data_IF_950770153822
#
_entry.id   IF_950770153822
#
_cell.length_a   1.000
_cell.length_b   1.000
_cell.length_c   1.000
_cell.angle_alpha   90.00
_cell.angle_beta   90.00
_cell.angle_gamma   90.00
#
_symmetry.space_group_name_H-M   'P 1'
#
loop_
_entity.id
_entity.type
_entity.pdbx_description
1 polymer ?
#
# COMPACT_ATOMS: atom_id res chain seq x y z
N UNK A 1 -2.75 -10.72 20.06
CA UNK A 1 -2.88 -10.41 19.16
C UNK A 1 -2.13 -11.22 17.78
N UNK A 2 -0.82 -11.28 17.53
CA UNK A 2 0.24 -11.62 16.71
C UNK A 2 -0.36 -13.31 16.36
N UNK A 3 -0.91 -14.19 17.29
CA UNK A 3 -1.27 -15.50 17.22
C UNK A 3 -2.76 -15.49 16.14
N UNK A 4 -3.76 -14.20 16.30
CA UNK A 4 -5.13 -13.98 15.93
C UNK A 4 -4.92 -13.62 14.66
N UNK A 5 -3.12 -13.21 14.51
CA UNK A 5 -2.70 -12.44 12.71
C UNK A 5 -2.93 -13.90 11.95
N UNK A 6 -1.52 -14.59 12.52
CA UNK A 6 -1.68 -15.61 11.90
C UNK A 6 -2.81 -16.84 11.41
N UNK A 7 -3.27 -16.72 12.03
CA UNK A 7 -5.14 -17.43 12.28
C UNK A 7 -6.24 -16.68 11.20
N UNK A 8 -6.30 -15.36 11.37
CA UNK A 8 -6.62 -14.44 9.89
C UNK A 8 -6.22 -15.08 8.61
N UNK A 9 -4.85 -14.89 8.82
CA UNK A 9 -3.93 -15.20 7.41
C UNK A 9 -4.23 -16.34 6.73
N UNK A 10 -4.91 -16.92 7.46
CA UNK A 10 -5.36 -18.71 6.88
C UNK A 10 -6.48 -18.94 6.23
N UNK A 11 -7.44 -17.64 6.43
CA UNK A 11 -8.94 -17.24 5.48
C UNK A 11 -8.93 -16.16 4.71
N UNK A 12 -8.11 -15.98 4.68
CA UNK A 12 -7.82 -14.31 4.25
C UNK A 12 -7.39 -14.67 2.62
N UNK A 13 -7.35 -13.87 1.63
CA UNK A 13 -6.75 -13.51 0.09
C UNK A 13 -5.93 -12.18 0.44
N UNK A 14 -5.65 -11.16 1.46
CA UNK A 14 -5.10 -10.39 1.96
C UNK A 14 -5.44 -9.54 2.76
N UNK A 15 -4.68 -9.65 4.02
CA UNK A 15 -4.59 -9.10 4.84
C UNK A 15 -3.56 -7.68 5.26
N UNK A 16 -4.50 -6.50 5.20
CA UNK A 16 -4.00 -5.33 5.55
C UNK A 16 -3.48 -5.48 7.21
N UNK A 17 -2.85 -4.73 8.01
CA UNK A 17 -2.12 -5.08 9.16
C UNK A 17 -1.58 -3.40 9.36
N UNK A 18 -2.08 -3.09 10.46
CA UNK A 18 -1.92 -1.47 11.05
C UNK A 18 -0.98 -1.90 12.50
N UNK A 19 -0.03 -1.32 12.70
CA UNK A 19 0.68 -1.65 13.73
C UNK A 19 0.66 0.42 14.28
N UNK A 20 0.03 0.01 15.45
CA UNK A 20 -0.40 1.17 16.94
C UNK A 20 0.92 1.38 17.48
N UNK A 21 1.89 1.17 17.07
CA UNK A 21 2.97 1.41 18.01
C UNK A 21 3.78 1.95 17.23
N UNK A 22 3.77 2.18 16.14
CA UNK A 22 4.15 3.01 14.94
C UNK A 22 3.41 4.16 14.59
N UNK A 23 2.34 4.26 14.86
CA UNK A 23 2.05 5.62 15.50
C UNK A 23 2.29 5.86 16.71
N UNK A 24 2.46 5.59 17.80
CA UNK A 24 2.89 6.20 18.66
C UNK A 24 4.29 6.92 18.36
N UNK A 25 5.05 6.14 17.37
CA UNK A 25 6.27 6.72 16.92
C UNK A 25 6.24 7.79 16.20
N UNK A 26 5.42 8.07 15.31
CA UNK A 26 5.19 9.47 14.11
C UNK A 26 4.64 10.63 15.04
N UNK A 27 3.59 10.17 15.89
CA UNK A 27 3.04 11.18 16.57
C UNK A 27 3.16 10.96 18.04
N UNK A 28 4.26 11.11 18.52
CA UNK A 28 4.88 11.28 20.16
C UNK A 28 3.85 12.40 21.10
N UNK A 29 3.43 13.26 20.85
CA UNK A 29 2.63 13.99 21.08
C UNK A 29 1.16 14.18 21.51
N UNK A 30 0.56 12.98 20.98
CA UNK A 30 -0.48 12.69 20.78
C UNK A 30 -1.04 12.17 22.28
N UNK A 31 -2.23 12.70 23.23
CA UNK A 31 -2.76 11.93 24.27
C UNK A 31 -2.98 10.55 23.71
N UNK A 32 -3.23 9.58 24.68
CA UNK A 32 -3.68 8.43 24.45
C UNK A 32 -4.73 8.09 23.75
N UNK A 33 -5.84 9.01 24.31
CA UNK A 33 -7.40 8.80 23.48
C UNK A 33 -7.46 9.31 22.59
N UNK A 34 -6.26 10.12 21.98
CA UNK A 34 -5.90 10.80 20.29
C UNK A 34 -5.13 9.82 19.66
N UNK A 35 -4.32 9.06 20.27
CA UNK A 35 -3.71 8.16 19.28
C UNK A 35 -4.54 7.01 19.21
N UNK A 36 -5.41 6.31 19.65
CA UNK A 36 -6.49 5.73 19.28
C UNK A 36 -7.64 5.71 18.35
N UNK A 37 -8.47 7.53 18.47
CA UNK A 37 -8.82 8.00 17.07
C UNK A 37 -8.03 8.17 16.13
N UNK A 38 -6.71 8.18 16.17
CA UNK A 38 -5.77 8.29 15.16
C UNK A 38 -5.52 6.98 14.37
N UNK A 39 -5.55 6.05 15.47
CA UNK A 39 -5.81 4.46 14.51
C UNK A 39 -6.72 4.10 13.85
N UNK A 40 -7.90 4.59 14.32
CA UNK A 40 -9.58 4.39 13.56
C UNK A 40 -9.77 5.21 12.51
N UNK A 41 -8.99 6.25 12.51
CA UNK A 41 -8.97 7.05 11.30
C UNK A 41 -8.16 6.64 10.19
N UNK A 42 -6.65 6.12 10.66
CA UNK A 42 -6.18 5.15 10.00
C UNK A 42 -6.77 3.81 9.20
N UNK A 43 -7.51 3.30 9.47
CA UNK A 43 -8.14 1.96 8.96
C UNK A 43 -9.34 2.52 8.50
N UNK A 44 -9.64 3.50 8.87
CA UNK A 44 -11.52 4.13 7.97
C UNK A 44 -10.77 5.08 6.62
N UNK A 45 -9.48 5.93 6.65
CA UNK A 45 -9.28 6.05 5.12
C UNK A 45 -8.25 4.98 4.43
N UNK A 46 -8.09 3.67 4.84
CA UNK A 46 -7.75 2.80 3.83
C UNK A 46 -8.61 2.26 3.19
N UNK A 47 -9.91 1.83 4.14
CA UNK A 47 -11.04 1.49 3.96
C UNK A 47 -11.87 2.09 2.86
N UNK A 48 -11.68 3.47 2.61
CA UNK A 48 -12.55 4.42 2.47
C UNK A 48 -11.59 4.65 0.97
N UNK A 49 -10.57 4.35 1.11
CA UNK A 49 -9.20 4.41 -0.55
C UNK A 49 -9.53 3.61 -1.13
N UNK A 50 -9.75 2.47 -0.87
CA UNK A 50 -10.18 1.05 -1.77
C UNK A 50 -11.63 1.49 -2.15
N UNK A 51 -12.65 1.38 -1.26
CA UNK A 51 -13.77 1.71 -1.45
C UNK A 51 -13.51 2.90 -3.23
N UNK A 52 -13.01 3.99 -2.49
CA UNK A 52 -12.84 4.86 -3.96
C UNK A 52 -12.53 4.74 -5.51
N UNK A 53 -11.38 3.93 -5.18
CA UNK A 53 -10.57 3.27 -5.77
C UNK A 53 -11.66 2.05 -7.07
N UNK A 54 -12.33 1.79 -6.24
CA UNK A 54 -13.49 1.08 -6.91
C UNK A 54 -14.92 1.85 -7.89
N UNK A 55 -14.86 2.67 -6.90
CA UNK A 55 -16.36 3.49 -7.35
C UNK A 55 -16.21 4.40 -7.93
N UNK A 56 -15.12 5.75 -7.83
CA UNK A 56 -14.86 6.75 -8.45
C UNK A 56 -15.09 6.44 -9.72
N UNK A 57 -15.01 7.23 -10.65
CA UNK A 57 -15.22 6.90 -12.15
C UNK A 57 -14.13 7.79 -12.74
N UNK A 58 -12.86 7.32 -13.64
CA UNK A 58 -11.93 7.90 -13.63
C UNK A 58 -11.97 8.13 -14.94
N UNK A 59 -10.45 8.68 -15.59
CA UNK A 59 -10.17 9.18 -16.92
C UNK A 59 -9.39 7.34 -17.18
N UNK A 60 -8.97 6.63 -16.41
CA UNK A 60 -8.14 5.37 -16.46
C UNK A 60 -8.53 4.62 -15.36
N UNK A 61 -9.63 3.87 -15.59
CA UNK A 61 -10.47 3.71 -14.33
C UNK A 61 -9.89 2.62 -14.00
N UNK A 62 -9.70 2.40 -12.77
CA UNK A 62 -9.49 0.90 -12.31
C UNK A 62 -10.65 0.18 -11.32
N UNK A 63 -11.71 -1.21 -12.18
CA UNK A 63 -12.44 -1.47 -11.62
C UNK A 63 -12.15 -2.46 -10.64
N UNK A 64 -12.94 -3.84 -9.77
CA UNK A 64 -13.13 -4.57 -9.17
C UNK A 64 -12.49 -5.34 -9.11
N UNK A 65 -12.39 -5.64 -10.42
CA UNK A 65 -11.36 -6.90 -11.07
C UNK A 65 -9.71 -6.39 -10.25
N UNK A 66 -9.19 -5.49 -11.37
CA UNK A 66 -8.25 -5.10 -10.98
C UNK A 66 -7.43 -4.91 -9.73
N UNK A 67 -8.67 -4.39 -8.95
CA UNK A 67 -8.76 -4.50 -6.68
C UNK A 67 -8.48 -6.23 -6.87
N UNK A 68 -9.05 -6.84 -7.37
CA UNK A 68 -9.35 -8.48 -6.80
C UNK A 68 -8.06 -9.31 -7.50
N UNK A 69 -7.67 -8.65 -8.58
CA UNK A 69 -6.19 -9.43 -9.14
C UNK A 69 -4.47 -9.09 -7.79
N UNK A 70 -5.05 -7.66 -7.54
CA UNK A 70 -3.84 -7.26 -6.43
C UNK A 70 -3.59 -7.88 -5.25
N UNK A 71 -5.31 -8.19 -4.74
CA UNK A 71 -5.73 -8.87 -3.48
C UNK A 71 -5.35 -10.06 -3.64
N UNK A 72 -6.10 -10.72 -4.46
CA UNK A 72 -5.96 -12.08 -4.38
C UNK A 72 -5.01 -13.18 -4.22
N UNK A 73 -4.78 -14.00 -3.05
CA UNK A 73 -3.46 -14.67 -2.96
C UNK A 73 -2.64 -13.58 -2.65
N UNK A 74 -2.88 -12.14 -1.99
CA UNK A 74 -1.95 -11.20 -1.84
C UNK A 74 -0.73 -11.18 -0.79
N UNK A 75 -1.16 -12.43 0.62
CA UNK A 75 -0.47 -12.38 1.92
C UNK A 75 -0.50 -11.37 2.41
N UNK A 76 0.38 -10.81 2.71
CA UNK A 76 0.19 -9.43 3.79
C UNK A 76 0.50 -8.18 2.57
N UNK A 77 -0.96 -6.87 2.93
CA UNK A 77 -0.79 -5.83 1.77
C UNK A 77 -0.55 -4.75 2.61
N UNK A 78 -0.20 -3.93 2.11
CA UNK A 78 0.58 -2.57 2.62
C UNK A 78 -0.19 -1.47 1.81
N UNK A 79 -0.76 -0.55 2.27
CA UNK A 79 -1.75 0.74 1.75
C UNK A 79 -1.10 1.75 1.76
N UNK A 80 -1.08 2.62 1.45
CA UNK A 80 -0.77 4.24 1.72
C UNK A 80 -1.41 5.00 0.90
N UNK A 81 -1.10 6.69 1.48
CA UNK A 81 -1.74 7.54 1.00
C UNK A 81 -0.95 8.90 1.19
N UNK A 82 -0.77 9.31 -0.04
CA UNK A 82 -0.16 10.71 0.38
C UNK A 82 -1.05 11.81 -0.45
N UNK A 83 -0.42 13.29 0.01
CA UNK A 83 -0.94 14.28 -0.78
C UNK A 83 0.54 14.83 -1.45
N UNK A 84 0.16 16.11 -2.17
CA UNK A 84 0.72 16.92 -2.83
C UNK A 84 0.45 18.13 -3.50
N UNK A 85 0.86 19.35 -3.39
CA UNK A 85 0.53 20.55 -3.65
C UNK A 85 1.68 21.70 -4.22
N UNK A 86 0.96 22.61 -5.37
CA UNK A 86 2.00 23.37 -5.75
C UNK A 86 2.75 22.95 -6.53
N UNK A 87 4.21 23.33 -7.14
CA UNK A 87 4.98 22.57 -7.81
C UNK A 87 5.62 21.88 -7.08
N UNK A 88 5.73 20.30 -8.51
CA UNK A 88 6.43 18.90 -7.67
C UNK A 88 5.32 18.36 -6.87
N UNK A 89 4.20 18.89 -7.01
CA UNK A 89 3.21 18.36 -6.45
C UNK A 89 3.00 16.77 -6.51
N UNK A 90 2.86 15.67 -7.80
CA UNK A 90 3.00 14.85 -7.70
C UNK A 90 4.12 13.98 -7.20
N UNK A 91 5.45 14.61 -7.01
CA UNK A 91 6.71 14.16 -6.58
C UNK A 91 6.46 14.24 -4.94
N UNK A 92 5.75 15.50 -4.37
CA UNK A 92 5.55 15.08 -2.94
C UNK A 92 4.44 14.28 -2.57
N UNK A 93 3.66 13.48 -3.53
CA UNK A 93 2.50 12.95 -3.01
C UNK A 93 2.91 11.64 -3.63
N UNK A 94 3.72 11.02 -4.06
CA UNK A 94 4.88 10.26 -3.96
C UNK A 94 5.67 9.81 -2.61
N UNK A 95 6.87 10.89 -2.29
CA UNK A 95 7.28 11.05 -1.23
C UNK A 95 6.32 10.81 0.54
N UNK A 96 5.43 11.30 0.03
CA UNK A 96 4.68 11.52 0.84
C UNK A 96 3.69 10.42 1.50
N UNK A 97 3.37 9.63 0.55
CA UNK A 97 2.59 7.84 0.66
C UNK A 97 3.94 6.82 0.97
N UNK A 98 5.36 6.98 0.39
CA UNK A 98 6.15 6.38 0.86
C UNK A 98 6.65 6.34 2.39
N UNK A 99 6.32 8.02 3.15
CA UNK A 99 6.77 7.69 4.55
C UNK A 99 5.66 7.78 5.44
N UNK A 100 4.26 7.34 4.80
CA UNK A 100 3.44 7.00 5.28
C UNK A 100 4.01 5.59 7.04
N UNK A 101 3.22 6.11 8.13
CA UNK A 101 3.24 5.34 9.06
C UNK A 101 2.35 3.97 8.27
N UNK A 102 1.52 3.85 7.87
CA UNK A 102 0.94 2.42 7.43
C UNK A 102 2.06 1.45 6.34
N UNK A 103 3.06 2.00 6.07
CA UNK A 103 4.43 1.44 5.20
C UNK A 103 5.28 0.41 6.09
N UNK A 104 4.98 0.99 7.38
CA UNK A 104 5.63 0.12 8.79
C UNK A 104 7.33 -0.69 8.45
N UNK A 105 8.06 0.50 7.10
CA UNK A 105 9.24 0.04 7.11
C UNK A 105 9.32 -0.98 6.08
N UNK A 106 8.56 -1.72 5.31
CA UNK A 106 8.61 -2.38 4.10
C UNK A 106 8.52 -1.44 3.00
N UNK A 107 9.86 -2.06 2.53
CA UNK A 107 10.50 -1.67 1.27
C UNK A 107 8.68 -1.42 0.06
N UNK A 108 8.49 -1.22 -0.29
CA UNK A 108 7.21 -1.05 -1.22
C UNK A 108 7.31 -2.21 -3.13
N UNK A 109 9.11 -2.14 -3.20
CA UNK A 109 9.75 -2.33 -3.93
C UNK A 109 9.88 -3.92 -4.33
N UNK A 110 9.89 -4.64 -2.96
CA UNK A 110 9.94 -6.13 -2.93
C UNK A 110 8.10 -6.52 -2.99
N UNK A 111 7.29 -5.83 -3.37
CA UNK A 111 6.05 -6.28 -3.95
C UNK A 111 5.88 -7.29 -4.95
N UNK A 112 5.22 -8.33 -4.87
CA UNK A 112 4.44 -8.98 -6.37
C UNK A 112 3.11 -8.53 -7.21
N UNK A 113 2.81 -7.33 -6.17
CA UNK A 113 1.59 -6.60 -7.66
C UNK A 113 1.34 -5.48 -6.80
N UNK A 114 1.25 -4.50 -7.42
CA UNK A 114 1.07 -3.04 -7.05
C UNK A 114 -0.09 -2.35 -7.38
N UNK A 115 -0.92 -1.92 -7.11
CA UNK A 115 -2.13 -0.31 -7.85
C UNK A 115 -1.97 0.37 -7.29
N UNK A 116 -1.54 1.77 -7.95
CA UNK A 116 -1.49 3.06 -8.25
C UNK A 116 -2.96 3.47 -8.23
N UNK A 117 -3.15 4.69 -7.34
CA UNK A 117 -4.34 5.27 -7.92
C UNK A 117 -4.13 6.81 -7.84
N UNK A 118 -4.08 7.30 -8.63
CA UNK A 118 -4.10 8.68 -8.68
C UNK A 118 -4.99 9.45 -9.12
N UNK A 119 -5.45 10.73 -8.32
CA UNK A 119 -6.48 11.65 -8.19
C UNK A 119 -6.19 13.33 -7.80
N UNK A 120 -6.68 13.92 -8.47
CA UNK A 120 -6.69 15.78 -9.61
C UNK A 120 -7.68 15.71 -9.21
N UNK A 121 -8.20 17.75 -9.68
CA UNK A 121 -9.35 18.26 -9.55
C UNK A 121 -9.02 18.30 -10.96
N UNK A 122 -10.13 18.15 -11.62
CA UNK A 122 -10.31 18.84 -13.12
C UNK A 122 -11.05 20.09 -13.83
N UNK A 123 -11.48 20.82 -12.26
CA UNK A 123 -12.57 21.83 -12.35
C UNK A 123 -11.67 22.90 -13.08
N UNK A 124 -10.75 23.40 -12.91
CA UNK A 124 -10.09 24.44 -14.10
C UNK A 124 -8.59 23.56 -14.42
N UNK A 125 -8.24 24.02 -15.69
CA UNK A 125 -6.92 23.80 -16.70
C UNK A 125 -5.67 23.86 -15.66
N UNK A 126 -5.59 24.42 -14.83
CA UNK A 126 -4.31 24.76 -14.32
C UNK A 126 -4.36 23.87 -13.09
N UNK A 127 -5.61 22.82 -12.53
CA UNK A 127 -5.41 22.11 -11.77
C UNK A 127 -5.35 20.34 -12.11
N UNK A 128 -5.64 20.45 -13.37
CA UNK A 128 -5.35 19.36 -13.65
C UNK A 128 -3.60 18.67 -14.25
N UNK A 129 -3.75 17.44 -14.42
CA UNK A 129 -2.69 16.31 -14.04
C UNK A 129 -1.72 16.68 -15.53
N UNK A 130 -0.37 17.20 -15.76
CA UNK A 130 0.10 17.66 -16.80
C UNK A 130 0.98 16.14 -17.50
N UNK A 131 1.17 15.96 -18.37
CA UNK A 131 2.21 15.05 -18.96
C UNK A 131 3.45 15.36 -18.70
N UNK A 132 3.93 16.17 -18.31
CA UNK A 132 5.34 16.29 -17.25
C UNK A 132 5.21 15.68 -15.93
N UNK A 133 4.30 15.79 -15.31
CA UNK A 133 3.71 15.32 -14.16
C UNK A 133 3.24 13.72 -14.12
N UNK A 134 2.63 13.23 -15.19
CA UNK A 134 2.96 11.88 -15.78
C UNK A 134 4.34 11.10 -15.48
N UNK A 135 5.35 12.00 -16.18
CA UNK A 135 6.69 11.30 -16.36
C UNK A 135 7.32 11.03 -15.19
N UNK A 136 6.84 11.95 -13.95
CA UNK A 136 7.26 11.64 -12.02
C UNK A 136 6.50 10.04 -12.16
N UNK A 137 5.21 10.35 -12.55
CA UNK A 137 4.78 8.52 -12.09
C UNK A 137 5.12 7.51 -12.57
N UNK A 138 5.90 7.97 -14.30
CA UNK A 138 6.03 6.33 -15.26
C UNK A 138 7.45 6.69 -14.15
N UNK A 139 8.14 7.37 -13.72
CA UNK A 139 9.63 7.26 -13.34
C UNK A 139 9.38 6.60 -12.08
N UNK A 140 8.42 6.94 -11.14
CA UNK A 140 8.19 6.09 -9.34
C UNK A 140 7.91 4.18 -10.17
N UNK A 141 7.09 4.29 -11.12
CA UNK A 141 6.49 2.91 -11.64
C UNK A 141 8.03 2.33 -11.70
N UNK A 142 8.93 2.98 -13.14
CA UNK A 142 9.67 1.97 -13.08
C UNK A 142 10.95 1.26 -12.20
N UNK A 143 10.74 1.94 -10.94
CA UNK A 143 11.34 1.61 -9.90
C UNK A 143 10.96 -0.55 -9.41
N UNK A 144 10.14 -0.36 -9.58
CA UNK A 144 9.56 -2.18 -9.66
C UNK A 144 10.33 -2.56 -10.37
N UNK A 145 10.59 -3.95 -10.09
CA UNK A 145 11.17 -5.16 -11.01
C UNK A 145 9.88 -5.27 -12.17
N UNK A 146 10.79 -6.26 -13.23
CA UNK A 146 9.68 -6.42 -14.58
C UNK A 146 8.72 -7.63 -13.93
N UNK A 147 9.34 -8.30 -12.81
CA UNK A 147 8.56 -9.28 -12.59
C UNK A 147 7.24 -8.83 -11.66
N UNK A 148 7.15 -7.71 -11.52
CA UNK A 148 6.03 -6.90 -10.53
C UNK A 148 4.76 -6.67 -11.35
N UNK A 149 3.45 -7.19 -11.10
CA UNK A 149 2.16 -6.87 -11.66
C UNK A 149 1.89 -5.55 -11.14
N UNK A 150 1.69 -5.04 -12.18
CA UNK A 150 1.57 -3.36 -11.64
C UNK A 150 -0.06 -2.35 -12.50
N UNK A 151 -0.58 -2.17 -11.47
CA UNK A 151 -2.27 -1.37 -12.04
C UNK A 151 -1.94 0.22 -11.67
N UNK A 152 -2.17 0.63 -12.50
CA UNK A 152 -2.41 2.51 -12.54
C UNK A 152 -4.19 2.55 -12.78
N UNK A 153 -4.59 4.00 -12.31
CA UNK A 153 -5.94 4.19 -12.64
C UNK A 153 -5.66 5.81 -11.98
N UNK A 154 -6.32 6.85 -13.18
CA UNK A 154 -6.21 8.23 -12.89
C UNK A 154 -7.77 8.67 -12.61
N UNK A 155 -8.22 9.53 -11.74
CA UNK A 155 -9.83 9.43 -11.42
C UNK A 155 -9.45 11.20 -11.54
N UNK A 156 -10.66 11.52 -10.92
CA UNK A 156 -11.02 13.07 -10.88
C UNK A 156 -11.52 13.41 -9.13
N UNK A 157 -11.38 14.31 -8.47
CA UNK A 157 -12.04 14.74 -7.23
C UNK A 157 -12.03 16.27 -7.18
N UNK A 158 -12.79 16.43 -7.26
CA UNK A 158 -13.11 18.25 -7.45
C UNK A 158 -12.67 18.83 -6.09
N UNK A 159 -12.93 17.92 -4.93
CA UNK A 159 -12.67 18.06 -3.45
C UNK A 159 -11.48 18.01 -3.67
N UNK A 160 -10.06 17.80 -4.05
CA UNK A 160 -8.86 18.28 -4.05
C UNK A 160 -8.04 19.51 -4.10
N UNK A 161 -8.58 20.63 -5.10
CA UNK A 161 -8.56 21.71 -5.60
C UNK A 161 -7.27 21.32 -6.74
N UNK A 162 -6.15 22.11 -6.09
CA UNK A 162 -4.85 21.95 -6.51
C UNK A 162 -3.62 21.13 -6.17
N UNK A 163 -4.07 20.34 -5.28
CA UNK A 163 -3.42 19.25 -5.19
C UNK A 163 -3.92 17.74 -5.68
N UNK A 164 -2.93 16.56 -5.10
CA UNK A 164 -2.73 15.51 -6.09
C UNK A 164 -2.65 14.75 -5.17
N UNK A 165 -3.49 13.60 -5.10
CA UNK A 165 -3.71 12.56 -4.07
C UNK A 165 -3.64 11.07 -4.31
N UNK A 166 -1.71 10.19 -4.07
CA UNK A 166 -1.77 9.40 -4.65
C UNK A 166 -1.89 8.34 -3.31
N UNK A 167 -2.46 7.45 -3.79
CA UNK A 167 -2.95 5.62 -3.25
C UNK A 167 -1.88 4.95 -3.68
N UNK A 168 -1.29 4.03 -2.83
CA UNK A 168 -0.79 2.65 -3.42
C UNK A 168 -1.30 1.76 -2.67
N UNK A 169 -1.35 0.57 -3.16
CA UNK A 169 -1.59 -0.79 -2.69
C UNK A 169 -0.87 -1.94 -3.02
N UNK A 170 -0.52 -2.20 -2.34
CA UNK A 170 1.25 -3.27 -2.59
C UNK A 170 0.87 -4.44 -1.72
N UNK A 171 1.18 -5.87 -2.53
CA UNK A 171 0.96 -6.65 -2.56
C UNK A 171 1.85 -7.92 -2.50
N UNK A 172 1.54 -9.42 -1.78
CA UNK A 172 2.91 -10.24 -2.13
C UNK A 172 3.88 -10.33 -1.09
N UNK A 173 3.95 -9.75 0.79
CA UNK A 173 4.59 -9.40 1.14
C UNK A 173 4.06 -10.72 2.39
N UNK A 174 5.25 -11.28 2.70
CA UNK A 174 4.87 -12.71 3.58
C UNK A 174 4.50 -11.82 5.32
N UNK A 175 4.31 -13.49 6.19
CA UNK A 175 3.69 -12.84 7.38
C UNK A 175 5.10 -12.00 8.51
N UNK A 176 6.17 -12.53 8.16
CA UNK A 176 7.39 -11.69 8.55
C UNK A 176 7.19 -10.95 8.45
N UNK A 177 6.66 -10.10 7.44
CA UNK A 177 7.13 -8.49 7.33
C UNK A 177 5.81 -7.53 8.58
N UNK A 178 5.29 -8.23 9.36
CA UNK A 178 4.42 -8.20 10.00
C UNK A 178 5.08 -7.34 11.38
N UNK A 179 4.99 -6.39 12.20
CA UNK A 179 6.45 -6.11 13.02
C UNK A 179 5.76 -7.09 14.35
N UNK A 180 6.96 -8.08 14.61
CA UNK A 180 6.73 -8.79 15.61
C UNK A 180 6.29 -10.29 15.34
N UNK A 181 6.00 -10.72 14.36
CA UNK A 181 5.98 -12.07 13.79
C UNK A 181 6.82 -13.06 14.06
N UNK A 182 8.14 -12.37 13.55
CA UNK A 182 9.48 -12.93 13.67
C UNK A 182 9.29 -14.35 15.04
N UNK A 183 9.01 -13.42 16.15
CA UNK A 183 9.12 -13.88 17.25
C UNK A 183 7.52 -15.35 17.49
N UNK A 184 6.68 -15.04 17.02
CA UNK A 184 5.36 -15.50 16.98
C UNK A 184 5.88 -16.96 15.68
N UNK A 185 6.42 -16.77 14.92
CA UNK A 185 6.49 -17.81 13.83
C UNK A 185 7.88 -19.00 14.35
N UNK A 186 8.74 -18.22 15.11
CA UNK A 186 9.83 -19.19 15.54
C UNK A 186 9.27 -19.94 16.75
N UNK A 187 8.20 -19.51 17.40
CA UNK A 187 7.67 -20.40 18.65
C UNK A 187 6.81 -21.03 17.86
N UNK A 188 5.99 -21.24 16.81
CA UNK A 188 5.25 -22.46 16.40
C UNK A 188 6.00 -23.24 15.30
N UNK A 189 7.23 -22.86 15.26
CA UNK A 189 7.87 -23.87 14.01
C UNK A 189 7.67 -23.49 12.68
N UNK A 190 6.70 -22.42 12.15
CA UNK A 190 6.29 -21.89 10.76
C UNK A 190 7.24 -21.79 10.00
N UNK A 191 7.67 -22.38 8.83
CA UNK A 191 8.55 -22.05 7.71
C UNK A 191 7.71 -21.45 6.71
N UNK A 192 8.03 -19.91 6.80
CA UNK A 192 8.03 -19.09 5.77
C UNK A 192 7.76 -19.74 4.03
N UNK A 193 7.05 -19.68 3.31
CA UNK A 193 6.59 -20.07 2.30
C UNK A 193 8.05 -19.86 1.27
N UNK A 194 8.84 -18.57 1.41
CA UNK A 194 9.49 -18.29 0.48
C UNK A 194 10.76 -19.53 1.00
N UNK A 195 10.78 -19.46 2.62
CA UNK A 195 12.13 -20.31 2.42
C UNK A 195 11.97 -21.77 2.40
N UNK A 196 10.63 -22.10 2.61
CA UNK A 196 10.53 -23.30 2.04
C UNK A 196 11.07 -23.15 0.22
N UNK A 197 10.33 -22.42 -0.14
CA UNK A 197 10.63 -22.13 -2.07
C UNK A 197 12.04 -22.34 -1.92
N UNK A 198 12.75 -21.68 -1.55
CA UNK A 198 14.17 -21.35 -1.80
C UNK A 198 15.25 -23.01 -1.54
N UNK A 199 14.51 -23.30 0.03
CA UNK A 199 15.67 -24.75 0.07
C UNK A 199 14.69 -25.84 -1.55
N UNK A 200 13.62 -25.89 -1.58
CA UNK A 200 13.35 -26.76 -2.52
C UNK A 200 14.38 -26.47 -3.39
N UNK A 201 14.20 -25.32 -4.22
CA UNK A 201 15.40 -24.32 -5.55
C UNK A 201 16.54 -25.26 -5.20
N UNK A 202 17.06 -24.87 -4.17
CA UNK A 202 18.21 -25.34 -3.68
C UNK A 202 18.52 -27.17 -4.06
N UNK A 203 17.52 -27.78 -3.24
CA UNK A 203 17.48 -29.24 -3.34
C UNK A 203 17.67 -29.54 -4.45
N UNK A 204 16.59 -29.32 -5.57
CA UNK A 204 16.47 -29.38 -6.94
C UNK A 204 17.67 -29.20 -8.21
N UNK A 205 18.39 -27.87 -7.24
CA UNK A 205 19.90 -27.74 -8.06
C UNK A 205 21.41 -28.68 -7.69
N UNK A 206 20.82 -29.47 -6.59
CA UNK A 206 21.82 -29.96 -5.70
C UNK A 206 21.08 -31.21 -6.59
N UNK A 207 20.48 -32.17 -6.84
CA UNK A 207 20.08 -33.46 -7.43
C UNK A 207 20.67 -33.58 -8.90
#
# INVERSE_FOLDING_TARGET
>A
ALDGVEEISKHVDALLVINNERLREIYPELTVLNAFAKADDTLSVAAKSIAEIITVHGIVNLDFQDVTTVLKDGGVAIMSTGFGEGEGRVRQAIESALHSPLLNNNDIFNSKKVLLSISFCDQEESDQLTMEEMNEVHEFMSKFGDDVETKFGLATDATLEKKVKITVLATGFGLKNVPGMDNVMAKHGIEDEEARAQKEEIAVKKA
#
